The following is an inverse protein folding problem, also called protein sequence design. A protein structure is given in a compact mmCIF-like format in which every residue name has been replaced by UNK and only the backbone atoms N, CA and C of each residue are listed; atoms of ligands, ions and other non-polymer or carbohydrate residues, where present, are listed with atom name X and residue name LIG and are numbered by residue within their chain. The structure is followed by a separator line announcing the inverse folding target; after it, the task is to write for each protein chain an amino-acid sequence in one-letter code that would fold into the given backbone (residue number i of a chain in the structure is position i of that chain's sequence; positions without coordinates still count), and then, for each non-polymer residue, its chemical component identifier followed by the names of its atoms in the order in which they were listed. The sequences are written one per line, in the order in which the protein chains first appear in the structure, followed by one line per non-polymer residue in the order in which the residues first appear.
data_IF_766177076060
#
_entry.id   IF_766177076060
#
_cell.length_a   1.000
_cell.length_b   1.000
_cell.length_c   1.000
_cell.angle_alpha   90.00
_cell.angle_beta   90.00
_cell.angle_gamma   90.00
#
_symmetry.space_group_name_H-M   'P 1'
#
loop_
_entity.id
_entity.type
_entity.pdbx_description
1 polymer ?
#
# COMPACT_ATOMS: atom_id res chain seq x y z
N UNK A 1 12.71 6.62 -12.83
CA UNK A 1 13.15 7.82 -13.12
C UNK A 1 12.38 8.62 -14.36
N UNK A 2 12.79 7.06 -15.30
CA UNK A 2 12.20 7.66 -17.24
C UNK A 2 11.15 8.28 -16.44
N UNK A 3 9.43 7.91 -15.96
CA UNK A 3 8.15 8.37 -16.21
C UNK A 3 8.69 10.00 -15.32
N UNK A 4 8.84 10.47 -14.38
CA UNK A 4 9.77 11.55 -13.62
C UNK A 4 9.86 12.54 -14.53
N UNK A 5 11.12 12.25 -15.71
CA UNK A 5 12.24 13.17 -16.12
C UNK A 5 10.71 13.59 -17.46
N UNK A 6 9.90 12.70 -17.76
CA UNK A 6 9.08 12.81 -18.50
C UNK A 6 7.65 13.93 -18.30
N UNK A 7 7.20 14.05 -16.81
CA UNK A 7 5.93 15.05 -16.54
C UNK A 7 6.50 15.73 -15.79
N UNK A 8 7.46 16.19 -15.20
CA UNK A 8 7.68 16.97 -14.17
C UNK A 8 6.94 16.80 -12.91
N UNK A 9 6.54 16.09 -12.44
CA UNK A 9 5.31 15.80 -11.30
C UNK A 9 5.27 14.59 -10.77
N UNK A 10 5.75 14.81 -9.79
CA UNK A 10 6.45 13.48 -8.81
C UNK A 10 5.02 12.94 -8.33
N UNK A 11 3.74 13.77 -8.11
CA UNK A 11 2.45 13.14 -8.06
C UNK A 11 2.48 12.01 -8.98
N UNK A 12 2.46 12.12 -9.97
CA UNK A 12 2.08 10.52 -11.17
C UNK A 12 2.78 10.07 -10.76
N UNK A 13 4.06 9.78 -10.93
CA UNK A 13 4.76 8.96 -11.15
C UNK A 13 4.97 7.56 -9.83
N UNK A 14 4.49 8.32 -8.36
CA UNK A 14 4.29 7.64 -7.31
C UNK A 14 2.45 6.92 -7.19
N UNK A 15 1.91 7.78 -7.47
CA UNK A 15 0.67 7.34 -7.82
C UNK A 15 0.06 6.48 -8.69
N UNK A 16 0.85 6.80 -10.05
CA UNK A 16 0.23 5.60 -11.56
C UNK A 16 1.10 4.05 -11.01
N UNK A 17 1.83 4.05 -9.73
CA UNK A 17 2.41 2.96 -9.74
C UNK A 17 2.03 1.99 -8.90
N UNK A 18 1.67 2.71 -7.65
CA UNK A 18 1.19 2.32 -5.97
C UNK A 18 -0.31 1.90 -6.18
N UNK A 19 -0.95 2.71 -6.98
CA UNK A 19 -2.45 2.26 -7.04
C UNK A 19 -2.69 1.17 -8.21
N UNK A 20 -2.61 1.21 -9.48
CA UNK A 20 -2.79 -0.02 -9.99
C UNK A 20 -2.77 -1.40 -9.46
N UNK A 21 -0.96 -1.36 -9.02
CA UNK A 21 -0.68 -2.29 -8.71
C UNK A 21 -1.28 -3.10 -6.92
N UNK A 22 -1.85 -2.31 -6.24
CA UNK A 22 -3.08 -2.07 -5.34
C UNK A 22 -4.28 -3.22 -5.56
N UNK A 23 -4.36 -2.54 -7.17
CA UNK A 23 -5.99 -2.85 -7.49
C UNK A 23 -5.99 -3.90 -8.00
N UNK A 24 -4.73 -4.49 -9.07
CA UNK A 24 -4.12 -5.34 -9.41
C UNK A 24 -4.07 -6.72 -8.88
N UNK A 25 -3.51 -6.63 -7.68
CA UNK A 25 -3.14 -7.48 -6.19
C UNK A 25 -4.43 -8.07 -5.60
N UNK A 26 -5.44 -6.92 -5.35
CA UNK A 26 -6.90 -7.55 -5.05
C UNK A 26 -7.82 -7.87 -6.60
N UNK A 27 -7.46 -7.80 -7.55
CA UNK A 27 -7.92 -8.23 -8.48
C UNK A 27 -7.40 -10.06 -8.48
N UNK A 28 -6.45 -10.20 -8.19
CA UNK A 28 -5.82 -11.52 -8.36
C UNK A 28 -5.93 -12.30 -7.47
N UNK A 29 -6.37 -11.90 -5.96
CA UNK A 29 -6.94 -12.45 -5.09
C UNK A 29 -8.65 -13.25 -5.42
N UNK A 30 -8.99 -12.49 -6.09
CA UNK A 30 -10.93 -12.94 -6.39
C UNK A 30 -10.38 -14.42 -6.83
N UNK A 31 -9.68 -14.56 -7.97
CA UNK A 31 -9.71 -15.75 -9.06
C UNK A 31 -9.06 -17.06 -7.81
N UNK A 32 -7.60 -16.49 -7.02
CA UNK A 32 -6.99 -17.47 -6.32
C UNK A 32 -7.95 -17.92 -5.50
N UNK A 33 -8.94 -17.14 -4.72
CA UNK A 33 -10.10 -17.45 -3.73
C UNK A 33 -11.09 -18.57 -4.16
N UNK A 34 -11.22 -18.58 -5.54
CA UNK A 34 -12.15 -19.36 -6.56
C UNK A 34 -11.15 -20.62 -7.38
N UNK A 35 -9.83 -20.32 -7.28
CA UNK A 35 -9.44 -21.76 -7.61
C UNK A 35 -9.55 -22.80 -7.22
N UNK A 36 -10.19 -23.98 -8.71
CA UNK A 36 -10.29 -25.46 -7.94
C UNK A 36 -8.77 -26.27 -8.08
N UNK A 37 -7.79 -25.51 -9.17
CA UNK A 37 -6.96 -26.09 -8.83
C UNK A 37 -5.51 -25.32 -8.62
N UNK A 38 -4.68 -25.95 -7.58
CA UNK A 38 -3.49 -25.30 -7.20
C UNK A 38 -2.88 -25.35 -8.02
N UNK A 39 -2.48 -25.20 -9.11
CA UNK A 39 -1.46 -24.58 -9.86
C UNK A 39 -2.01 -23.21 -10.07
N UNK A 40 -3.62 -23.07 -10.22
CA UNK A 40 -4.17 -21.66 -10.44
C UNK A 40 -3.83 -21.06 -9.14
N UNK A 41 -3.90 -21.23 -8.25
CA UNK A 41 -3.95 -20.76 -7.01
C UNK A 41 -2.58 -20.34 -7.18
N UNK A 42 -1.56 -21.06 -7.33
CA UNK A 42 0.11 -20.35 -6.92
C UNK A 42 0.00 -19.43 -7.87
N UNK A 43 -0.33 -19.24 -9.13
CA UNK A 43 -0.05 -18.40 -10.15
C UNK A 43 -1.07 -17.16 -9.77
N UNK A 44 -2.02 -16.93 -9.64
CA UNK A 44 -2.68 -15.76 -9.13
C UNK A 44 -2.27 -15.69 -8.13
N UNK A 45 -1.83 -15.92 -6.67
CA UNK A 45 -1.03 -15.68 -5.70
C UNK A 45 0.14 -14.94 -5.68
N UNK A 46 0.96 -15.67 -6.79
CA UNK A 46 2.57 -14.95 -6.73
C UNK A 46 2.72 -13.68 -7.87
N UNK A 47 1.17 -13.29 -8.66
CA UNK A 47 1.11 -12.77 -9.47
C UNK A 47 0.14 -11.58 -8.60
N UNK A 48 -0.42 -11.95 -7.50
CA UNK A 48 -0.87 -10.57 -6.99
C UNK A 48 0.47 -9.96 -5.59
N UNK A 49 1.09 -11.38 -4.91
CA UNK A 49 2.46 -11.05 -4.40
C UNK A 49 3.18 -10.02 -5.24
N UNK A 50 3.29 -9.88 -6.05
CA UNK A 50 4.37 -9.42 -7.45
C UNK A 50 3.72 -8.23 -6.97
N UNK A 51 2.69 -7.42 -7.77
CA UNK A 51 2.31 -6.28 -7.62
C UNK A 51 2.46 -5.51 -5.92
N UNK A 52 1.52 -6.58 -4.87
CA UNK A 52 1.94 -5.98 -3.66
C UNK A 52 3.27 -5.66 -3.45
N UNK A 53 4.58 -6.00 -3.78
CA UNK A 53 5.63 -5.92 -3.63
C UNK A 53 5.86 -4.85 -3.98
N UNK A 54 5.83 -4.08 -5.32
CA UNK A 54 5.56 -2.83 -5.85
C UNK A 54 5.44 -1.83 -5.01
N UNK A 55 4.09 -1.69 -3.90
CA UNK A 55 3.71 -0.93 -3.30
C UNK A 55 4.82 -1.06 -2.64
N UNK A 56 5.53 -1.37 -1.83
CA UNK A 56 6.01 -1.46 -0.38
C UNK A 56 7.46 -0.38 -0.90
N UNK A 57 8.08 -0.13 -1.96
CA UNK A 57 8.79 1.18 -2.08
C UNK A 57 8.18 2.64 -1.98
N UNK A 58 6.94 2.25 -2.81
CA UNK A 58 5.96 3.73 -2.33
C UNK A 58 5.98 3.85 -0.81
N UNK A 59 5.47 2.75 -0.28
CA UNK A 59 4.74 3.08 1.42
C UNK A 59 5.55 3.27 2.09
N UNK A 60 7.14 3.41 2.03
CA UNK A 60 7.98 3.34 2.63
C UNK A 60 8.58 4.94 2.47
N UNK A 61 8.67 5.52 1.47
CA UNK A 61 9.21 6.61 0.54
C UNK A 61 8.20 7.69 1.30
N UNK A 62 7.11 7.59 1.01
CA UNK A 62 5.86 8.43 1.33
C UNK A 62 6.23 9.07 3.09
N UNK A 63 5.84 8.46 3.66
CA UNK A 63 6.46 9.00 5.51
C UNK A 63 7.91 9.48 5.47
N UNK A 64 8.80 8.95 4.72
CA UNK A 64 10.19 10.05 4.62
C UNK A 64 10.13 11.30 3.77
N UNK A 65 9.27 11.39 2.84
CA UNK A 65 9.15 12.67 1.95
C UNK A 65 7.89 13.88 3.49
N UNK A 66 7.08 13.17 3.94
CA UNK A 66 6.03 13.93 4.59
C UNK A 66 6.95 14.23 5.94
N UNK A 67 7.77 13.70 6.58
CA UNK A 67 8.10 13.60 8.24
C UNK A 67 8.94 14.16 8.00
N UNK A 68 10.04 14.66 7.19
CA UNK A 68 11.27 15.80 7.11
C UNK A 68 12.25 15.62 8.16
N UNK A 69 12.51 16.32 9.49
CA UNK A 69 13.31 16.32 10.83
C UNK A 69 12.56 14.93 11.85
N UNK A 70 11.16 15.01 11.61
CA UNK A 70 10.25 14.13 12.13
C UNK A 70 10.00 12.27 11.61
N UNK A 71 10.89 12.51 10.52
CA UNK A 71 10.75 11.02 9.79
C UNK A 71 10.62 9.92 10.70
N UNK A 72 11.65 9.61 11.64
CA UNK A 72 11.98 8.48 12.67
C UNK A 72 10.62 8.79 13.08
N UNK A 73 9.96 9.68 13.70
CA UNK A 73 9.02 9.06 14.18
C UNK A 73 7.81 8.74 13.56
N UNK A 74 7.45 9.34 12.22
CA UNK A 74 6.77 8.90 11.03
C UNK A 74 6.46 7.44 10.88
N UNK A 75 7.84 6.96 10.60
CA UNK A 75 8.40 5.50 10.46
C UNK A 75 7.94 4.89 11.63
N UNK A 76 8.52 5.44 12.93
CA UNK A 76 8.13 4.54 14.00
C UNK A 76 6.30 4.52 14.26
N UNK A 77 5.50 5.16 14.06
CA UNK A 77 3.75 5.10 13.87
C UNK A 77 3.86 4.20 13.03
N UNK A 78 4.46 3.99 11.86
CA UNK A 78 3.66 2.97 10.67
C UNK A 78 4.48 1.60 10.99
N UNK A 79 5.67 1.60 11.69
CA UNK A 79 6.15 -0.16 12.17
C UNK A 79 5.22 -0.76 13.56
N UNK A 80 4.64 0.47 14.25
CA UNK A 80 3.59 -0.04 15.14
C UNK A 80 2.08 -0.20 14.58
N UNK A 81 1.60 0.63 13.71
CA UNK A 81 0.62 0.34 12.81
C UNK A 81 0.57 -1.07 11.99
N UNK A 82 1.61 -1.08 11.37
CA UNK A 82 2.17 -2.37 10.91
C UNK A 82 1.86 -3.56 11.20
N UNK A 83 3.33 -3.78 12.72
CA UNK A 83 2.61 -4.96 13.65
C UNK A 83 1.33 -4.93 14.23
N UNK A 84 0.70 -3.91 14.85
CA UNK A 84 -0.46 -4.10 15.28
C UNK A 84 -1.44 -5.17 14.25
N UNK A 85 -1.59 -4.88 13.24
CA UNK A 85 -2.36 -5.45 11.35
C UNK A 85 -1.82 -6.79 11.73
N UNK A 86 -0.51 -6.93 11.94
CA UNK A 86 0.10 -8.33 11.69
C UNK A 86 -0.32 -9.04 12.64
N UNK A 87 -0.73 -8.66 13.81
CA UNK A 87 -0.94 -9.51 15.36
C UNK A 87 -2.76 -9.66 14.91
N UNK A 88 -3.19 -8.81 14.78
CA UNK A 88 -4.70 -8.97 14.24
C UNK A 88 -5.16 -10.10 13.35
N UNK A 89 -4.52 -9.65 12.40
CA UNK A 89 -4.49 -10.76 10.56
C UNK A 89 -5.15 -11.95 10.85
N UNK A 90 -3.86 -12.80 11.62
CA UNK A 90 -4.23 -14.26 12.27
C UNK A 90 -5.27 -15.04 12.91
N UNK A 91 -5.35 -13.93 13.98
CA UNK A 91 -7.11 -14.00 14.90
C UNK A 91 -8.03 -14.15 14.08
N UNK A 92 -8.73 -12.70 13.12
CA UNK A 92 -9.35 -12.82 12.47
C UNK A 92 -9.58 -13.73 11.43
N UNK A 93 -8.39 -14.19 10.27
CA UNK A 93 -8.45 -15.07 9.13
C UNK A 93 -8.48 -16.58 10.21
N UNK A 94 -7.88 -17.17 11.17
CA UNK A 94 -8.38 -17.98 11.95
C UNK A 94 -9.54 -18.49 12.49
N UNK A 95 -10.79 -17.49 12.99
CA UNK A 95 -12.32 -17.32 13.12
C UNK A 95 -12.57 -17.56 12.16
N UNK A 96 -12.64 -16.99 10.99
CA UNK A 96 -13.05 -17.04 9.76
C UNK A 96 -12.76 -18.52 9.18
N UNK A 97 -11.95 -18.59 8.82
CA UNK A 97 -11.06 -20.15 8.56
C UNK A 97 -12.14 -21.45 9.62
N UNK A 98 -12.11 -21.36 10.94
CA UNK A 98 -12.89 -22.37 11.81
C UNK A 98 -14.02 -22.16 11.68
N UNK A 99 -14.41 -21.43 11.12
CA UNK A 99 -16.11 -21.29 10.52
C UNK A 99 -16.60 -21.79 9.51
N UNK A 100 -15.57 -22.31 9.07
CA UNK A 100 -15.89 -22.72 7.57
C UNK A 100 -15.81 -21.79 6.28
N UNK A 101 -15.44 -20.58 6.27
CA UNK A 101 -15.45 -19.85 5.44
C UNK A 101 -14.16 -19.47 4.91
N UNK A 102 -13.26 -19.93 4.21
CA UNK A 102 -12.16 -20.38 3.70
C UNK A 102 -11.83 -19.02 2.62
N UNK A 103 -13.05 -18.87 2.10
CA UNK A 103 -12.83 -17.66 0.91
C UNK A 103 -12.71 -16.39 1.72
N UNK A 104 -13.26 -16.04 3.28
CA UNK A 104 -13.36 -14.78 3.39
C UNK A 104 -12.08 -14.00 3.43
N UNK A 105 -10.75 -14.90 3.87
CA UNK A 105 -10.16 -13.77 4.10
C UNK A 105 -9.45 -13.36 2.81
N UNK A 106 -10.09 -14.04 1.52
CA UNK A 106 -9.14 -13.39 0.37
C UNK A 106 -10.09 -12.26 -0.20
N UNK A 107 -11.28 -12.26 0.47
CA UNK A 107 -12.05 -11.18 0.37
C UNK A 107 -11.99 -10.05 1.29
N UNK A 108 -11.59 -10.08 2.49
CA UNK A 108 -10.86 -9.04 3.52
C UNK A 108 -9.81 -8.61 2.70
N UNK A 109 -8.87 -9.19 2.51
CA UNK A 109 -7.60 -8.68 1.64
C UNK A 109 -7.89 -8.05 0.28
N UNK A 110 -8.98 -8.36 -0.55
CA UNK A 110 -8.87 -7.69 -1.44
C UNK A 110 -9.11 -6.00 -1.17
N UNK A 111 -10.63 -6.38 -0.41
CA UNK A 111 -11.09 -5.41 0.38
C UNK A 111 -10.31 -4.61 1.29
N UNK A 112 -9.46 -4.59 1.78
CA UNK A 112 -8.38 -4.07 2.49
C UNK A 112 -7.34 -3.05 1.51
N UNK A 113 -7.34 -4.15 0.25
CA UNK A 113 -6.27 -3.50 -1.10
C UNK A 113 -7.23 -2.30 -1.54
N UNK A 114 -8.32 -2.49 -1.90
CA UNK A 114 -9.00 -1.69 -2.48
C UNK A 114 -9.24 -0.12 -2.09
N UNK A 115 -9.76 -0.69 -0.08
CA UNK A 115 -9.15 0.80 0.52
C UNK A 115 -7.96 1.66 0.57
N UNK A 116 -7.04 0.74 0.54
CA UNK A 116 -5.84 1.28 0.75
C UNK A 116 -5.81 1.88 -0.85
N UNK A 117 -6.00 1.53 -2.02
CA UNK A 117 -6.22 1.98 -3.33
C UNK A 117 -6.68 3.54 -3.13
N UNK A 118 -7.81 3.16 -2.50
CA UNK A 118 -9.14 4.51 -2.92
C UNK A 118 -8.04 5.41 -2.00
N UNK A 119 -7.47 5.19 -0.52
CA UNK A 119 -7.06 6.18 0.49
C UNK A 119 -5.70 6.78 -0.26
N UNK A 120 -4.80 6.02 -0.99
CA UNK A 120 -3.74 6.25 -1.65
C UNK A 120 -3.94 7.23 -2.93
N UNK A 121 -4.81 6.83 -3.46
CA UNK A 121 -5.48 7.98 -4.57
C UNK A 121 -6.60 9.15 -4.12
N UNK A 122 -7.07 9.25 -2.81
CA UNK A 122 -8.12 10.58 -2.55
C UNK A 122 -7.11 11.43 -1.32
N UNK A 123 -6.50 10.77 -0.75
CA UNK A 123 -5.69 11.31 0.93
C UNK A 123 -4.42 11.91 0.67
N UNK A 124 -3.43 10.74 -0.27
CA UNK A 124 -1.99 11.20 -0.63
C UNK A 124 -2.01 12.38 -1.32
N UNK A 125 -1.40 13.42 -0.95
CA UNK A 125 -1.58 14.42 -1.65
C UNK A 125 -0.18 15.10 -1.41
N UNK A 126 0.83 14.32 -2.24
CA UNK A 126 2.53 14.67 -1.62
C UNK A 126 3.16 16.02 -2.21
N UNK A 127 2.22 17.21 -2.67
CA UNK A 127 2.54 18.32 -2.88
C UNK A 127 2.04 19.39 -1.51
N UNK A 128 1.56 18.68 -0.17
CA UNK A 128 1.32 19.19 0.76
C UNK A 128 2.39 18.72 1.52
N UNK A 129 3.79 19.56 1.49
CA UNK A 129 4.87 19.74 2.78
C UNK A 129 3.95 19.90 3.64
N UNK A 130 3.91 19.48 4.56
CA UNK A 130 3.59 20.18 6.27
C UNK A 130 4.62 20.47 6.69
N UNK A 131 5.90 20.72 6.05
CA UNK A 131 7.17 21.75 6.21
C UNK A 131 6.66 23.06 5.15
N UNK A 132 6.40 24.26 5.81
CA UNK A 132 6.42 25.42 5.35
C UNK A 132 7.61 25.89 5.39
N UNK A 133 8.33 26.49 4.47
CA UNK A 133 8.97 27.06 4.15
C UNK A 133 9.45 27.71 5.48
N UNK A 134 9.88 27.61 6.36
CA UNK A 134 10.58 28.66 7.29
C UNK A 134 12.19 28.46 7.48
N UNK A 135 12.48 28.77 6.14
CA UNK A 135 14.07 29.47 6.48
C UNK A 135 14.28 30.31 5.24
N UNK A 136 14.80 31.42 5.10
CA UNK A 136 14.49 32.86 5.73
C UNK A 136 14.57 34.23 4.81
N UNK A 137 14.14 35.04 5.52
CA UNK A 137 14.18 36.66 5.18
C UNK A 137 15.82 37.09 5.98
N UNK A 138 16.58 37.04 4.61
CA UNK A 138 17.43 38.61 4.93
C UNK A 138 18.56 38.33 3.13
N UNK A 139 17.72 39.46 2.28
CA UNK A 139 18.59 40.06 1.41
C UNK A 139 19.28 41.53 2.06
N UNK A 140 20.12 41.62 2.00
CA UNK A 140 20.96 42.88 2.75
C UNK A 140 20.58 43.78 1.97
#
# INVERSE_FOLDING_TARGET
DTVYRKTGKLKFARRVVAAPAMLASGAFLIPAAMAHSAWTAILCLTASLFFLELVISPAWAVPMDVGGEYSGTVSGVMNMAGSLAASISPIVFGVLVQRGWWIAPFFISAGVLLTGALIWTSLIDPERSVVEDTVTPASA
#
